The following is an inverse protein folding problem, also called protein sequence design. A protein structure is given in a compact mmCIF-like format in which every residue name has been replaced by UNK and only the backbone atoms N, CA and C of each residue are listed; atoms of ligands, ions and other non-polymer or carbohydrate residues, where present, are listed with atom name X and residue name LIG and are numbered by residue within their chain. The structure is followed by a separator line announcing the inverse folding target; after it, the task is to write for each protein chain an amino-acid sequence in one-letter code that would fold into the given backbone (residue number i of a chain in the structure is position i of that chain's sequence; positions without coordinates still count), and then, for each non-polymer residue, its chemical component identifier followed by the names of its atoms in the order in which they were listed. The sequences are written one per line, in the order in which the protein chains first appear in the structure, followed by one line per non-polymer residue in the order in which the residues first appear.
data_IF_691954988277
#
_entry.id   IF_691954988277
#
_cell.length_a   1.000
_cell.length_b   1.000
_cell.length_c   1.000
_cell.angle_alpha   90.00
_cell.angle_beta   90.00
_cell.angle_gamma   90.00
#
_symmetry.space_group_name_H-M   'P 1'
#
loop_
_entity.id
_entity.type
_entity.pdbx_description
1 polymer ?
#
# COMPACT_ATOMS: atom_id res chain seq x y z
N UNK A 1 -28.13 41.26 -61.68
CA UNK A 1 -28.87 40.41 -60.83
C UNK A 1 -30.28 41.63 -60.35
N UNK A 2 -31.56 41.19 -60.96
CA UNK A 2 -32.35 42.34 -60.45
C UNK A 2 -32.93 41.66 -59.14
N UNK A 3 -33.54 43.74 -58.76
CA UNK A 3 -33.63 42.70 -57.24
C UNK A 3 -35.10 41.93 -56.65
N UNK A 4 -35.97 41.75 -57.91
CA UNK A 4 -36.60 40.80 -57.76
C UNK A 4 -36.64 39.35 -57.19
N UNK A 5 -35.06 38.61 -57.90
CA UNK A 5 -34.67 37.68 -57.64
C UNK A 5 -34.48 37.26 -56.02
N UNK A 6 -33.85 38.53 -55.40
CA UNK A 6 -33.55 38.24 -53.85
C UNK A 6 -34.83 38.34 -53.63
N UNK A 7 -35.83 39.25 -53.69
CA UNK A 7 -37.55 38.85 -52.83
C UNK A 7 -37.31 37.03 -52.66
N UNK A 8 -37.69 36.59 -54.05
CA UNK A 8 -38.14 35.25 -54.10
C UNK A 8 -36.76 34.18 -53.52
N UNK A 9 -36.16 34.68 -53.10
CA UNK A 9 -35.23 33.37 -52.47
C UNK A 9 -35.05 33.74 -50.79
N UNK A 10 -35.65 34.47 -50.41
CA UNK A 10 -36.03 35.30 -49.55
C UNK A 10 -37.34 34.27 -48.88
N UNK A 11 -38.88 34.33 -49.49
CA UNK A 11 -40.04 34.15 -49.50
C UNK A 11 -40.09 32.42 -49.63
N UNK A 12 -39.13 31.67 -49.99
CA UNK A 12 -39.21 29.99 -50.19
C UNK A 12 -38.37 29.16 -49.10
N UNK A 13 -38.46 29.61 -47.72
CA UNK A 13 -38.17 29.63 -46.67
C UNK A 13 -39.72 28.73 -45.91
N UNK A 14 -39.63 27.66 -45.51
CA UNK A 14 -40.61 27.12 -44.75
C UNK A 14 -40.77 27.93 -42.92
N UNK A 15 -41.80 28.24 -42.94
CA UNK A 15 -42.90 29.03 -42.10
C UNK A 15 -43.04 28.85 -40.91
N UNK A 16 -41.94 28.22 -40.08
CA UNK A 16 -41.98 28.52 -38.87
C UNK A 16 -40.28 28.77 -38.25
N UNK A 17 -39.28 29.23 -39.01
CA UNK A 17 -37.83 29.75 -38.83
C UNK A 17 -38.03 30.33 -37.26
N UNK A 18 -38.30 30.55 -36.60
CA UNK A 18 -38.17 31.40 -35.00
C UNK A 18 -36.74 31.72 -35.01
N UNK A 19 -36.41 32.79 -35.28
CA UNK A 19 -35.32 33.33 -34.99
C UNK A 19 -35.23 34.18 -33.63
N UNK A 20 -34.12 33.86 -32.92
CA UNK A 20 -33.88 35.19 -31.24
C UNK A 20 -32.84 35.84 -31.62
N UNK A 21 -33.40 37.09 -31.80
CA UNK A 21 -31.79 38.18 -31.84
C UNK A 21 -31.28 38.47 -30.47
N UNK A 22 -29.86 38.26 -30.62
CA UNK A 22 -29.11 38.47 -29.64
C UNK A 22 -28.07 39.60 -29.65
N UNK A 23 -28.39 40.13 -30.56
CA UNK A 23 -27.18 41.42 -31.15
C UNK A 23 -27.24 41.81 -32.46
N UNK A 24 -27.54 43.47 -32.55
CA UNK A 24 -27.34 43.94 -33.85
C UNK A 24 -25.98 44.98 -33.67
N UNK A 25 -25.69 44.80 -35.01
CA UNK A 25 -24.50 45.90 -35.53
C UNK A 25 -24.88 47.12 -36.03
N UNK A 26 -25.27 48.35 -36.03
CA UNK A 26 -24.94 49.46 -36.47
C UNK A 26 -23.66 49.80 -37.22
N UNK A 27 -23.39 50.40 -38.22
CA UNK A 27 -22.36 51.13 -39.03
C UNK A 27 -22.78 52.48 -39.22
N UNK A 28 -22.25 53.53 -38.57
CA UNK A 28 -22.42 54.46 -39.06
C UNK A 28 -20.85 55.44 -39.55
N UNK A 29 -21.37 55.68 -41.30
CA UNK A 29 -20.11 56.19 -42.12
C UNK A 29 -20.98 55.99 -43.40
N UNK A 30 -19.98 56.86 -44.28
CA UNK A 30 -20.59 57.08 -45.98
C UNK A 30 -20.21 56.17 -46.47
N UNK A 31 -19.20 55.15 -46.16
CA UNK A 31 -18.80 53.98 -46.97
C UNK A 31 -18.72 52.56 -46.11
N UNK A 32 -19.01 51.49 -46.80
CA UNK A 32 -18.73 50.32 -45.97
C UNK A 32 -17.37 50.28 -45.31
N UNK A 33 -16.37 50.58 -46.05
CA UNK A 33 -14.67 50.62 -45.72
C UNK A 33 -14.29 51.74 -44.36
N UNK A 34 -14.93 52.79 -43.96
CA UNK A 34 -14.98 53.47 -43.14
C UNK A 34 -16.03 53.91 -42.09
N UNK A 35 -15.84 54.42 -41.16
CA UNK A 35 -17.12 54.75 -40.28
C UNK A 35 -17.14 54.05 -39.21
N UNK A 36 -18.02 53.99 -37.36
CA UNK A 36 -18.53 54.15 -36.43
C UNK A 36 -19.11 53.00 -36.27
N UNK A 37 -18.78 51.68 -35.86
CA UNK A 37 -19.38 50.30 -35.68
C UNK A 37 -20.18 50.89 -34.16
N UNK A 38 -21.09 50.43 -34.01
CA UNK A 38 -21.47 50.11 -32.57
C UNK A 38 -22.74 49.07 -32.02
N UNK A 39 -22.56 48.22 -31.46
CA UNK A 39 -23.08 46.73 -31.24
C UNK A 39 -23.94 46.90 -30.03
N UNK A 40 -24.94 46.51 -30.28
CA UNK A 40 -26.40 46.40 -29.14
C UNK A 40 -26.26 44.93 -29.03
N UNK A 41 -26.31 44.77 -28.15
CA UNK A 41 -25.90 43.26 -27.29
C UNK A 41 -27.45 42.94 -26.54
N UNK A 42 -27.97 41.98 -26.46
CA UNK A 42 -28.88 41.75 -25.61
C UNK A 42 -28.45 41.19 -24.02
N UNK A 43 -28.94 41.77 -23.07
CA UNK A 43 -28.34 41.21 -21.86
C UNK A 43 -29.27 40.33 -21.36
N UNK A 44 -28.85 39.07 -21.57
CA UNK A 44 -29.49 38.02 -21.47
C UNK A 44 -29.23 37.42 -19.66
N UNK A 45 -29.67 37.86 -18.77
CA UNK A 45 -29.23 38.04 -17.47
C UNK A 45 -29.97 36.82 -16.78
N UNK A 46 -31.12 36.23 -17.58
CA UNK A 46 -31.89 34.60 -17.18
C UNK A 46 -31.08 33.69 -17.58
N UNK A 47 -30.70 33.91 -18.81
CA UNK A 47 -29.77 32.45 -19.54
C UNK A 47 -28.25 32.62 -18.35
N UNK A 48 -28.22 33.83 -18.48
CA UNK A 48 -26.52 33.95 -17.51
C UNK A 48 -27.36 33.08 -15.64
N UNK A 49 -28.40 33.46 -15.16
CA UNK A 49 -28.71 33.05 -14.12
C UNK A 49 -28.76 32.03 -13.63
N UNK A 50 -29.38 31.10 -15.09
CA UNK A 50 -29.33 30.13 -15.18
C UNK A 50 -27.95 29.39 -15.32
N UNK A 51 -27.61 29.26 -16.05
CA UNK A 51 -26.29 29.13 -16.28
C UNK A 51 -25.22 28.79 -15.14
N UNK A 52 -25.12 30.25 -14.42
CA UNK A 52 -24.55 29.72 -13.49
C UNK A 52 -25.44 29.13 -11.98
N UNK A 53 -26.12 29.26 -12.16
CA UNK A 53 -26.97 28.04 -10.84
C UNK A 53 -26.29 26.42 -11.26
N UNK A 54 -26.23 26.15 -12.65
CA UNK A 54 -26.07 24.88 -12.85
C UNK A 54 -24.41 24.57 -12.39
N UNK A 55 -23.90 25.92 -13.02
CA UNK A 55 -22.27 25.49 -12.84
C UNK A 55 -22.46 25.62 -11.14
N UNK A 56 -22.68 26.52 -10.21
CA UNK A 56 -22.64 26.03 -8.37
C UNK A 56 -23.67 24.85 -8.03
N UNK A 57 -24.22 24.41 -8.64
CA UNK A 57 -25.03 23.08 -8.75
C UNK A 57 -23.13 22.01 -8.80
N UNK A 58 -23.21 21.79 -9.90
CA UNK A 58 -21.78 21.22 -10.32
C UNK A 58 -20.53 21.40 -9.37
N UNK A 59 -20.02 22.80 -8.86
CA UNK A 59 -19.12 22.87 -7.85
C UNK A 59 -19.21 21.75 -6.49
N UNK A 60 -20.68 22.39 -6.21
CA UNK A 60 -21.02 21.59 -4.95
C UNK A 60 -20.98 20.12 -4.83
N UNK A 61 -21.30 19.68 -6.04
CA UNK A 61 -21.27 17.70 -6.40
C UNK A 61 -19.67 17.47 -6.36
N UNK A 62 -18.80 18.29 -7.32
CA UNK A 62 -17.66 18.09 -6.65
C UNK A 62 -16.72 18.06 -5.69
N UNK A 63 -17.24 19.11 -4.84
CA UNK A 63 -17.02 19.36 -3.75
C UNK A 63 -17.45 18.27 -2.39
N UNK A 64 -18.91 17.76 -2.62
CA UNK A 64 -19.17 16.79 -2.33
C UNK A 64 -18.27 15.50 -2.53
N UNK A 65 -18.13 15.15 -3.20
CA UNK A 65 -17.28 13.73 -4.22
C UNK A 65 -15.74 13.44 -3.06
N UNK A 66 -15.26 15.32 -3.57
CA UNK A 66 -14.16 15.26 -2.67
C UNK A 66 -13.73 15.13 -1.25
N UNK A 67 -14.99 15.49 -0.83
CA UNK A 67 -14.87 15.42 0.81
C UNK A 67 -15.77 13.94 1.08
N UNK A 68 -16.08 12.95 0.33
CA UNK A 68 -16.29 11.86 0.52
C UNK A 68 -15.15 11.04 0.62
N UNK A 69 -14.19 11.20 -0.93
CA UNK A 69 -13.49 10.99 -1.02
C UNK A 69 -11.74 11.30 0.16
N UNK A 70 -12.13 12.12 1.04
CA UNK A 70 -11.32 12.72 1.84
C UNK A 70 -11.15 12.11 2.92
N UNK A 71 -12.96 11.55 3.61
CA UNK A 71 -13.17 11.30 4.76
C UNK A 71 -13.17 9.57 4.68
N UNK A 72 -13.24 9.11 3.34
CA UNK A 72 -12.84 7.71 3.30
C UNK A 72 -11.35 7.34 3.35
N UNK A 73 -10.64 7.91 2.80
CA UNK A 73 -9.16 8.18 3.37
C UNK A 73 -8.97 7.81 4.66
N UNK A 74 -9.57 9.06 5.82
CA UNK A 74 -9.08 9.00 6.80
C UNK A 74 -9.65 7.87 7.57
N UNK A 75 -10.86 7.51 7.10
CA UNK A 75 -11.31 6.51 7.60
C UNK A 75 -10.45 5.03 7.88
N UNK A 76 -9.94 4.70 6.67
CA UNK A 76 -9.01 3.77 6.35
C UNK A 76 -8.33 3.62 6.94
N UNK A 77 -7.15 5.22 6.58
CA UNK A 77 -5.74 5.49 7.52
C UNK A 77 -6.16 5.17 8.99
N UNK A 78 -7.53 5.53 9.57
CA UNK A 78 -7.42 5.75 10.86
C UNK A 78 -7.61 3.77 11.42
N UNK A 79 -8.09 3.41 10.58
CA UNK A 79 -8.31 1.59 11.08
C UNK A 79 -7.31 1.24 10.89
N UNK A 80 -6.26 1.55 9.27
CA UNK A 80 -4.96 0.51 9.22
C UNK A 80 -4.30 0.81 10.67
N UNK A 81 -4.22 2.16 11.00
CA UNK A 81 -3.15 2.27 12.24
C UNK A 81 -3.63 2.11 13.76
N UNK A 82 -4.90 1.66 13.53
CA UNK A 82 -5.68 0.78 14.89
C UNK A 82 -5.03 -0.39 14.85
N UNK A 83 -5.17 -1.34 13.66
CA UNK A 83 -4.33 -2.70 13.38
C UNK A 83 -3.18 -2.29 13.74
N UNK A 84 -2.48 -1.43 12.94
CA UNK A 84 -0.51 -1.54 13.10
C UNK A 84 -0.62 -1.41 14.84
N UNK A 85 -0.82 -0.64 15.55
CA UNK A 85 -0.58 -0.28 17.32
C UNK A 85 -0.74 -1.56 18.35
N UNK A 86 -1.90 -2.74 17.42
CA UNK A 86 -1.72 -4.10 18.12
C UNK A 86 -0.84 -5.19 17.68
N UNK A 87 -0.32 -4.64 16.45
CA UNK A 87 0.38 -5.64 15.63
C UNK A 87 1.33 -6.92 16.29
N UNK A 88 2.23 -5.51 17.02
CA UNK A 88 3.38 -6.19 17.92
C UNK A 88 2.52 -7.18 19.31
N UNK A 89 3.53 -8.28 19.57
CA UNK A 89 3.30 -9.02 20.01
C UNK A 89 4.50 -8.83 21.03
N UNK A 90 3.69 -9.10 22.76
CA UNK A 90 4.41 -8.96 23.74
C UNK A 90 5.74 -10.59 23.94
N UNK A 91 7.09 -10.42 24.25
CA UNK A 91 7.62 -11.69 24.29
C UNK A 91 7.42 -12.91 24.77
N UNK A 92 6.27 -12.84 25.69
CA UNK A 92 5.81 -13.65 26.59
C UNK A 92 4.74 -14.04 26.12
N UNK A 93 3.81 -13.22 24.85
CA UNK A 93 2.31 -13.84 24.50
C UNK A 93 2.16 -14.71 23.65
N UNK A 94 1.12 -15.07 23.19
CA UNK A 94 1.12 -15.87 22.22
C UNK A 94 0.87 -15.40 20.77
N UNK A 95 1.49 -15.43 20.33
CA UNK A 95 1.87 -15.18 18.74
C UNK A 95 1.47 -15.81 17.74
N UNK A 96 1.20 -15.32 16.51
CA UNK A 96 1.22 -16.17 15.08
C UNK A 96 1.90 -15.41 14.28
N UNK A 97 1.97 -16.07 13.07
CA UNK A 97 3.17 -15.99 11.90
C UNK A 97 2.25 -15.30 10.57
N UNK A 98 3.13 -14.21 10.41
CA UNK A 98 2.43 -13.68 8.80
C UNK A 98 3.54 -13.64 7.88
N UNK A 99 3.07 -13.45 6.55
CA UNK A 99 4.21 -13.10 5.89
C UNK A 99 4.79 -11.80 5.91
N UNK A 100 6.36 -11.47 6.21
CA UNK A 100 6.60 -9.87 5.97
C UNK A 100 6.02 -9.33 4.42
N UNK A 101 6.01 -10.37 3.63
CA UNK A 101 5.97 -10.15 2.19
C UNK A 101 3.92 -9.07 1.95
N UNK A 102 3.04 -10.26 2.58
CA UNK A 102 1.76 -9.66 2.69
C UNK A 102 1.76 -8.75 3.73
N UNK A 103 2.17 -8.15 4.96
CA UNK A 103 2.64 -6.99 5.42
C UNK A 103 2.45 -5.95 4.52
N UNK A 104 3.83 -6.22 3.71
CA UNK A 104 4.47 -5.33 2.93
C UNK A 104 3.38 -4.60 2.28
N UNK A 105 2.41 -5.80 1.52
CA UNK A 105 1.64 -5.79 0.21
C UNK A 105 0.31 -4.93 1.30
N UNK A 106 -0.32 -5.06 2.07
CA UNK A 106 -0.91 -4.77 2.80
C UNK A 106 -1.01 -3.05 3.61
N UNK A 107 0.61 -2.48 3.63
CA UNK A 107 0.78 -1.65 4.18
C UNK A 107 0.91 -0.42 2.96
N UNK A 108 0.52 -0.82 1.78
CA UNK A 108 1.34 -0.27 0.56
C UNK A 108 -0.07 0.52 0.04
N UNK A 109 -0.07 1.79 -0.13
CA UNK A 109 -1.07 2.33 -0.72
C UNK A 109 -1.30 2.62 -2.71
N UNK A 110 0.01 1.28 -3.04
CA UNK A 110 -0.31 0.76 -4.18
C UNK A 110 -1.65 -0.18 -5.28
N UNK A 111 -2.03 -0.76 -3.94
CA UNK A 111 -2.90 -1.73 -4.27
C UNK A 111 -4.82 -1.00 -4.02
N UNK A 112 -5.17 -1.30 -4.74
CA UNK A 112 -6.81 -0.79 -4.57
C UNK A 112 -7.58 -1.54 -3.84
N UNK A 113 -7.07 -3.54 -4.00
CA UNK A 113 -7.64 -3.77 -2.82
C UNK A 113 -6.18 -4.65 -2.39
N UNK A 114 -6.34 -4.82 -1.04
CA UNK A 114 -5.32 -6.00 -0.42
C UNK A 114 -6.23 -7.80 -0.40
N UNK A 115 -4.81 -8.00 -1.38
CA UNK A 115 -5.07 -9.85 -1.39
C UNK A 115 -5.15 -10.66 0.23
N UNK A 116 -5.74 -12.07 0.36
CA UNK A 116 -6.01 -12.30 1.31
C UNK A 116 -4.42 -12.75 1.69
N UNK A 117 -4.68 -13.16 2.72
CA UNK A 117 -3.06 -13.46 3.55
C UNK A 117 -2.51 -14.78 3.38
N UNK A 118 -1.60 -14.92 2.08
CA UNK A 118 -0.68 -15.73 1.44
C UNK A 118 0.30 -16.35 2.81
N UNK A 119 0.61 -17.04 2.99
CA UNK A 119 1.85 -17.98 4.21
C UNK A 119 2.68 -19.35 3.46
N UNK A 120 2.38 -19.37 1.87
CA UNK A 120 2.63 -20.61 1.34
C UNK A 120 4.27 -20.45 0.94
N UNK A 121 4.89 -19.33 1.02
CA UNK A 121 5.90 -19.11 0.88
C UNK A 121 6.94 -19.25 2.11
N UNK A 122 6.22 -19.35 2.96
CA UNK A 122 7.01 -19.86 4.55
C UNK A 122 7.04 -21.35 4.66
N UNK A 123 6.12 -21.85 3.98
CA UNK A 123 6.03 -23.64 3.92
C UNK A 123 7.56 -23.97 3.55
N UNK A 124 8.22 -24.91 4.29
CA UNK A 124 8.76 -26.27 3.56
C UNK A 124 7.86 -26.90 3.23
N UNK A 125 8.48 -28.08 2.51
CA UNK A 125 7.99 -29.45 1.75
C UNK A 125 6.55 -30.20 2.61
N UNK A 126 7.11 -30.21 4.32
CA UNK A 126 6.26 -30.68 4.49
C UNK A 126 4.55 -30.01 5.12
N UNK A 127 4.48 -28.93 4.91
CA UNK A 127 3.23 -28.01 4.79
C UNK A 127 3.40 -27.17 6.12
N UNK A 128 4.29 -27.10 6.80
CA UNK A 128 4.98 -25.79 8.00
C UNK A 128 5.53 -25.16 7.64
N UNK A 129 5.45 -23.97 8.54
CA UNK A 129 6.61 -23.03 8.57
C UNK A 129 7.91 -23.72 8.47
N UNK A 130 8.85 -22.99 7.62
CA UNK A 130 10.31 -23.52 7.57
C UNK A 130 11.39 -22.61 8.54
N UNK A 131 11.92 -23.29 9.26
CA UNK A 131 12.87 -22.05 9.90
C UNK A 131 13.97 -22.10 9.10
N UNK A 132 14.11 -22.00 7.77
CA UNK A 132 15.13 -21.60 7.20
C UNK A 132 14.97 -20.40 6.51
N UNK A 133 13.16 -20.13 6.37
CA UNK A 133 12.36 -19.10 5.84
C UNK A 133 11.89 -18.37 6.66
N UNK A 134 12.19 -18.17 7.91
CA UNK A 134 11.55 -17.43 9.55
C UNK A 134 11.75 -16.09 9.74
N UNK A 135 12.66 -15.35 8.77
CA UNK A 135 13.32 -13.99 8.20
C UNK A 135 12.25 -13.30 7.31
N UNK A 136 11.53 -14.18 6.29
CA UNK A 136 10.36 -13.50 6.21
C UNK A 136 9.25 -13.80 6.60
N UNK A 137 8.94 -13.86 8.35
CA UNK A 137 8.17 -13.99 8.74
C UNK A 137 8.21 -13.05 9.92
N UNK A 138 6.58 -12.38 10.50
CA UNK A 138 6.63 -11.48 11.74
C UNK A 138 5.82 -12.49 12.61
N UNK A 139 6.27 -12.33 13.88
CA UNK A 139 4.97 -12.70 15.01
C UNK A 139 4.00 -11.07 15.25
N UNK A 140 2.87 -11.67 15.31
CA UNK A 140 2.15 -10.43 15.73
C UNK A 140 0.81 -11.23 16.38
N UNK A 141 0.62 -10.06 17.52
CA UNK A 141 -0.70 -10.82 18.11
C UNK A 141 -1.65 -11.25 18.18
N UNK A 142 -2.15 -12.19 18.79
CA UNK A 142 -3.57 -13.20 18.36
C UNK A 142 -4.47 -12.10 17.94
N UNK A 143 -4.99 -11.19 18.71
CA UNK A 143 -5.67 -9.85 18.62
C UNK A 143 -5.45 -9.46 17.30
N UNK A 144 -4.28 -9.21 17.04
CA UNK A 144 -4.07 -8.73 15.14
C UNK A 144 -4.55 -9.74 14.71
N UNK A 145 -3.89 -11.09 14.58
CA UNK A 145 -4.34 -11.93 13.38
C UNK A 145 -5.73 -11.92 13.62
N UNK A 146 -6.86 -12.59 14.63
CA UNK A 146 -8.24 -12.52 14.29
C UNK A 146 -8.63 -10.98 13.30
N UNK A 147 -8.07 -10.40 13.66
CA UNK A 147 -9.01 -8.78 13.22
C UNK A 147 -8.76 -8.91 11.84
N UNK A 148 -7.37 -8.80 11.11
CA UNK A 148 -6.94 -9.64 10.10
C UNK A 148 -6.83 -10.47 9.29
N UNK A 149 -7.41 -11.65 9.48
CA UNK A 149 -7.78 -13.04 8.79
C UNK A 149 -9.17 -13.04 9.15
N UNK A 150 -10.08 -12.02 9.94
CA UNK A 150 -11.50 -11.53 9.63
C UNK A 150 -11.83 -10.54 8.47
N UNK A 151 -11.29 -9.74 8.60
CA UNK A 151 -11.36 -8.66 7.09
C UNK A 151 -10.56 -9.43 5.65
N UNK A 152 -9.56 -9.98 5.77
CA UNK A 152 -8.74 -10.24 4.86
C UNK A 152 -8.71 -11.94 4.07
N UNK A 153 -9.56 -12.71 5.12
CA UNK A 153 -9.22 -13.85 5.66
C UNK A 153 -8.01 -14.29 4.66
N UNK A 154 -7.49 -15.68 3.89
CA UNK A 154 -6.50 -16.47 3.67
C UNK A 154 -6.05 -17.60 4.58
N UNK A 155 -5.19 -18.23 3.99
CA UNK A 155 -4.45 -19.52 4.41
C UNK A 155 -3.21 -19.58 3.68
N UNK A 156 -2.20 -20.53 4.59
CA UNK A 156 -2.65 -21.46 5.59
C UNK A 156 -2.49 -20.15 7.08
N UNK A 157 -3.03 -20.18 8.03
CA UNK A 157 -2.77 -19.61 9.57
C UNK A 157 -1.63 -20.48 10.44
N UNK A 158 -0.77 -19.46 10.53
CA UNK A 158 0.15 -20.23 11.08
C UNK A 158 0.50 -19.71 12.54
N UNK A 159 0.07 -20.73 13.77
CA UNK A 159 0.42 -20.60 14.98
C UNK A 159 1.65 -20.74 15.75
N UNK A 160 1.27 -20.88 17.11
CA UNK A 160 2.54 -20.75 17.78
C UNK A 160 3.72 -22.50 17.46
N UNK A 161 2.63 -23.60 17.08
CA UNK A 161 3.06 -24.85 17.10
C UNK A 161 3.13 -25.01 15.18
N UNK A 162 3.69 -24.20 14.10
CA UNK A 162 3.44 -24.37 13.31
C UNK A 162 4.88 -24.64 13.04
N UNK A 163 5.78 -24.19 13.18
CA UNK A 163 7.34 -24.57 13.17
C UNK A 163 7.59 -25.67 12.71
N UNK A 164 8.19 -26.02 11.19
CA UNK A 164 8.71 -27.52 10.90
C UNK A 164 9.26 -28.36 12.17
N UNK A 165 8.99 -29.00 12.91
CA UNK A 165 9.80 -30.00 14.19
C UNK A 165 10.71 -30.92 13.14
N UNK A 166 10.13 -31.22 11.83
CA UNK A 166 11.28 -32.20 10.83
C UNK A 166 12.50 -31.17 10.84
N UNK A 167 12.27 -30.25 10.19
CA UNK A 167 13.29 -29.13 9.35
C UNK A 167 14.35 -28.55 10.64
N UNK A 168 13.79 -28.09 11.81
CA UNK A 168 14.46 -27.58 12.57
C UNK A 168 15.35 -29.18 13.36
N UNK A 169 14.80 -29.99 13.46
CA UNK A 169 15.59 -31.04 13.83
C UNK A 169 16.78 -30.95 12.51
N UNK A 170 16.48 -31.44 11.43
CA UNK A 170 17.63 -31.24 10.68
C UNK A 170 18.53 -29.94 10.68
N UNK A 171 17.73 -28.97 11.08
CA UNK A 171 18.84 -27.80 10.89
C UNK A 171 19.56 -27.73 12.14
N UNK A 172 19.22 -28.19 13.22
CA UNK A 172 19.95 -28.31 14.61
C UNK A 172 21.26 -29.44 14.22
N UNK A 173 20.80 -30.46 14.08
CA UNK A 173 22.10 -31.09 13.35
C UNK A 173 23.24 -30.85 12.79
N UNK A 174 22.68 -29.93 11.30
CA UNK A 174 23.78 -29.56 10.61
C UNK A 174 24.19 -28.28 11.51
N UNK A 175 23.94 -27.41 12.37
CA UNK A 175 24.38 -26.26 13.06
C UNK A 175 25.30 -26.99 13.96
N UNK A 176 25.43 -28.18 14.66
CA UNK A 176 26.14 -29.26 15.46
C UNK A 176 27.12 -29.54 14.94
N UNK A 177 26.88 -30.27 13.67
CA UNK A 177 28.27 -30.77 13.13
C UNK A 177 29.26 -29.67 12.62
N UNK A 178 28.60 -28.54 11.77
CA UNK A 178 29.62 -27.16 11.63
C UNK A 178 30.04 -26.78 12.97
N UNK A 179 29.91 -26.95 14.28
CA UNK A 179 30.26 -26.40 15.07
C UNK A 179 31.12 -27.08 15.51
N UNK A 180 31.19 -28.50 15.64
CA UNK A 180 32.00 -29.94 15.59
C UNK A 180 33.73 -29.36 14.48
N UNK A 181 32.94 -29.44 13.37
CA UNK A 181 34.25 -29.16 12.42
C UNK A 181 34.87 -27.74 12.70
N UNK A 182 34.51 -26.52 12.87
CA UNK A 182 35.05 -25.09 13.67
C UNK A 182 36.06 -26.05 15.28
N UNK A 183 35.58 -26.75 15.72
CA UNK A 183 36.13 -27.30 16.98
C UNK A 183 37.48 -27.46 16.41
N UNK A 184 37.18 -29.00 15.52
CA UNK A 184 38.27 -29.87 15.29
C UNK A 184 39.32 -29.02 14.06
N UNK A 185 39.00 -27.87 13.19
CA UNK A 185 39.82 -27.02 12.23
C UNK A 185 40.67 -26.09 13.55
N UNK A 186 40.59 -25.89 14.48
CA UNK A 186 41.25 -24.82 15.92
C UNK A 186 41.86 -26.34 16.22
N UNK A 187 41.24 -27.07 16.49
CA UNK A 187 42.70 -28.25 17.12
C UNK A 187 43.74 -28.57 16.21
N UNK A 188 43.15 -28.47 14.94
CA UNK A 188 44.46 -28.80 13.64
C UNK A 188 45.22 -27.77 13.84
N UNK A 189 44.96 -26.76 13.47
CA UNK A 189 45.57 -25.27 13.79
C UNK A 189 46.52 -25.19 14.70
N UNK A 190 45.53 -25.81 16.04
CA UNK A 190 46.79 -25.75 17.18
C UNK A 190 47.96 -26.58 17.29
N UNK A 191 47.82 -27.55 16.86
CA UNK A 191 48.61 -28.74 16.47
C UNK A 191 49.75 -28.42 15.61
N UNK A 192 49.86 -27.73 14.29
CA UNK A 192 50.47 -27.24 13.80
C UNK A 192 51.04 -25.85 14.06
N UNK A 193 50.90 -25.32 15.16
CA UNK A 193 51.60 -24.22 15.87
C UNK A 193 53.03 -24.79 16.46
N UNK A 194 54.09 -24.20 15.95
CA UNK A 194 55.40 -24.70 16.62
C UNK A 194 55.28 -23.99 17.72
N UNK A 195 55.45 -25.06 18.94
CA UNK A 195 55.27 -24.73 20.30
C UNK A 195 55.90 -24.03 21.33
N UNK A 196 54.39 -22.98 21.57
CA UNK A 196 54.89 -22.53 23.04
C UNK A 196 53.86 -22.58 23.61
N UNK A 197 53.63 -23.45 24.98
CA UNK A 197 53.25 -23.32 25.97
C UNK A 197 51.37 -23.66 25.94
N UNK A 198 51.76 -24.56 26.34
CA UNK A 198 49.95 -25.65 26.87
C UNK A 198 48.97 -24.74 27.79
N UNK A 199 47.69 -24.44 27.41
CA UNK A 199 47.05 -24.06 28.83
C UNK A 199 45.91 -24.88 28.50
N UNK A 200 45.20 -25.67 29.26
CA UNK A 200 44.28 -26.80 29.65
C UNK A 200 42.99 -25.70 30.08
N UNK A 201 41.84 -25.88 28.61
CA UNK A 201 40.36 -25.22 29.81
C UNK A 201 39.35 -26.82 29.04
N UNK A 202 38.80 -26.79 29.92
CA UNK A 202 38.48 -27.81 30.05
C UNK A 202 36.54 -27.52 29.20
N UNK A 203 35.60 -28.01 28.24
CA UNK A 203 34.51 -27.94 27.72
C UNK A 203 33.24 -28.41 28.88
N UNK A 204 32.67 -27.59 29.47
CA UNK A 204 31.60 -27.96 30.36
C UNK A 204 30.25 -27.77 29.39
N UNK A 205 29.43 -28.49 29.29
CA UNK A 205 28.54 -28.87 29.11
C UNK A 205 27.25 -27.87 28.54
N UNK A 206 26.98 -27.74 27.01
CA UNK A 206 26.27 -26.77 26.78
C UNK A 206 25.64 -27.29 25.27
N UNK A 207 24.62 -28.62 26.06
CA UNK A 207 23.30 -28.99 24.99
C UNK A 207 22.41 -28.25 25.30
N UNK A 208 21.51 -27.97 26.41
CA UNK A 208 20.93 -26.38 26.70
C UNK A 208 20.48 -25.48 25.88
N UNK A 209 21.73 -24.98 26.19
CA UNK A 209 22.34 -23.46 25.34
C UNK A 209 21.90 -22.97 24.10
N UNK A 210 21.70 -24.36 22.96
CA UNK A 210 21.97 -23.85 21.58
C UNK A 210 20.68 -24.08 21.51
N UNK A 211 19.42 -24.94 21.51
CA UNK A 211 17.96 -25.14 21.64
C UNK A 211 17.63 -23.51 22.10
N UNK A 212 18.35 -23.16 23.02
CA UNK A 212 17.64 -21.81 23.14
C UNK A 212 17.72 -20.43 22.48
N UNK A 213 19.18 -20.42 22.18
CA UNK A 213 19.63 -19.87 21.17
C UNK A 213 19.05 -19.68 19.73
N UNK A 214 18.46 -20.76 19.29
CA UNK A 214 17.67 -21.09 18.23
C UNK A 214 16.11 -20.15 18.71
N UNK A 215 15.67 -20.39 19.85
CA UNK A 215 14.48 -19.94 19.79
C UNK A 215 14.49 -18.44 20.44
N UNK A 216 15.86 -17.78 20.94
CA UNK A 216 16.25 -16.51 21.10
C UNK A 216 16.36 -15.53 19.69
N UNK A 217 17.34 -16.19 18.80
CA UNK A 217 17.56 -15.27 17.64
C UNK A 217 15.92 -15.55 16.76
N UNK A 218 15.36 -16.55 16.95
CA UNK A 218 13.71 -16.10 16.62
C UNK A 218 13.01 -15.54 17.05
N UNK A 219 13.19 -15.02 18.56
CA UNK A 219 12.59 -14.09 19.15
C UNK A 219 13.03 -12.46 19.15
N UNK A 220 14.77 -12.16 18.74
CA UNK A 220 14.68 -11.02 18.51
C UNK A 220 15.06 -10.35 17.76
N UNK A 221 15.04 -11.01 16.39
CA UNK A 221 15.06 -10.16 15.10
C UNK A 221 13.75 -9.27 14.51
N UNK A 222 14.27 -7.75 15.21
CA UNK A 222 13.55 -6.97 14.74
C UNK A 222 12.35 -6.22 14.33
N UNK A 223 12.07 -5.32 15.10
CA UNK A 223 10.33 -4.61 14.93
C UNK A 223 11.64 -3.05 14.79
N UNK A 224 12.54 -2.95 15.60
CA UNK A 224 13.24 -1.22 15.66
C UNK A 224 13.84 -1.21 14.03
N UNK A 225 14.21 -2.35 13.09
CA UNK A 225 14.96 -1.24 11.77
C UNK A 225 13.89 -0.94 11.07
N UNK A 226 12.72 -1.20 10.97
CA UNK A 226 11.80 -0.67 9.84
C UNK A 226 10.88 0.31 10.46
N UNK A 227 10.62 0.49 11.70
CA UNK A 227 10.14 1.66 12.07
C UNK A 227 10.61 2.93 12.28
N UNK A 228 12.00 3.25 11.89
CA UNK A 228 12.39 4.92 12.10
C UNK A 228 12.74 5.21 10.72
N UNK A 229 12.46 4.54 9.84
CA UNK A 229 12.70 5.69 8.53
C UNK A 229 11.62 5.59 7.61
N UNK A 230 9.87 5.27 7.97
CA UNK A 230 8.81 5.53 7.50
C UNK A 230 7.74 6.35 8.39
N UNK A 231 7.52 6.54 9.58
CA UNK A 231 6.94 7.09 11.00
C UNK A 231 6.94 7.98 10.99
N UNK A 232 8.51 8.58 11.08
CA UNK A 232 9.37 9.75 11.49
C UNK A 232 9.95 10.38 10.31
N UNK A 233 8.98 10.38 9.01
CA UNK A 233 9.21 11.12 7.91
C UNK A 233 9.09 12.81 8.00
N UNK A 234 9.41 13.53 9.44
CA UNK A 234 9.90 15.02 9.90
C UNK A 234 10.86 14.59 10.90
#
# INVERSE_FOLDING_TARGET
MSVTLLIEFLYAGDLSTVYELSAVLMHHGSSAYSGHYVAHIRDNKELVAKDNSVFEAWTREMDAIKESMITEGKMNQAEIRSIYEMLPAATTDYAEWVSTDWLRKWLSDKYKATPPIDNSSLLCCHGRLSPEKYQYSKRISCKAADVLYTKYGGVPRLQRDSMCRECVQRKCRSIQFRLRLNEDDKAIKALNKPSHKISTTSSFNRLQELSFLIFIEIQDCSLQCIIDHKVYGK
#
